data_IF_514865544101
#
_entry.id   IF_514865544101
#
_cell.length_a   1.000
_cell.length_b   1.000
_cell.length_c   1.000
_cell.angle_alpha   90.00
_cell.angle_beta   90.00
_cell.angle_gamma   90.00
#
_symmetry.space_group_name_H-M   'P 1'
#
loop_
_entity.id
_entity.type
_entity.pdbx_description
1 polymer ?
#
# COMPACT_ATOMS: atom_id res chain seq x y z
N UNK A 1 -15.52 -1.98 -13.94
CA UNK A 1 -14.41 -2.72 -14.12
C UNK A 1 -15.20 -3.66 -13.50
N UNK A 2 -14.31 -5.10 -13.36
CA UNK A 2 -14.72 -5.94 -12.51
C UNK A 2 -13.77 -6.29 -11.04
N UNK A 3 -14.11 -6.67 -10.42
CA UNK A 3 -13.50 -7.00 -9.19
C UNK A 3 -12.02 -7.93 -9.55
N UNK A 4 -12.44 -8.30 -10.35
CA UNK A 4 -10.82 -9.31 -11.23
C UNK A 4 -9.85 -8.34 -11.71
N UNK A 5 -10.91 -7.71 -12.48
CA UNK A 5 -9.49 -6.65 -12.93
C UNK A 5 -9.12 -5.46 -11.88
N UNK A 6 -9.59 -5.71 -10.84
CA UNK A 6 -9.49 -4.46 -9.39
C UNK A 6 -8.48 -4.61 -9.20
N UNK A 7 -8.13 -6.32 -8.91
CA UNK A 7 -7.12 -7.16 -8.08
C UNK A 7 -6.35 -7.25 -8.97
N UNK A 8 -6.13 -7.71 -10.37
CA UNK A 8 -5.22 -7.71 -11.01
C UNK A 8 -3.97 -6.24 -11.38
N UNK A 9 -4.91 -5.14 -11.34
CA UNK A 9 -4.48 -3.96 -11.17
C UNK A 9 -3.53 -3.86 -10.14
N UNK A 10 -4.00 -3.86 -8.78
CA UNK A 10 -3.41 -3.54 -7.81
C UNK A 10 -2.03 -4.83 -7.88
N UNK A 11 -2.28 -5.60 -8.50
CA UNK A 11 -0.95 -7.10 -8.55
C UNK A 11 0.22 -6.16 -9.10
N UNK A 12 -0.45 -4.86 -9.97
CA UNK A 12 0.64 -4.71 -10.70
C UNK A 12 1.33 -3.78 -10.44
N UNK A 13 0.20 -2.98 -9.62
CA UNK A 13 0.90 -1.56 -8.44
C UNK A 13 1.69 -1.96 -7.59
N UNK A 14 1.64 -3.19 -6.61
CA UNK A 14 2.57 -3.65 -5.89
C UNK A 14 3.82 -3.97 -6.97
N UNK A 15 3.57 -4.98 -7.76
CA UNK A 15 4.45 -5.33 -8.36
C UNK A 15 5.62 -4.17 -9.03
N UNK A 16 5.15 -2.74 -9.37
CA UNK A 16 5.88 -1.72 -9.85
C UNK A 16 6.54 -1.25 -9.19
N UNK A 17 5.66 -1.08 -7.89
CA UNK A 17 6.58 -0.92 -5.98
C UNK A 17 8.10 -1.76 -6.37
N UNK A 18 7.91 -3.09 -6.39
CA UNK A 18 9.22 -3.99 -6.11
C UNK A 18 10.03 -3.93 -6.82
N UNK A 19 9.80 -3.49 -8.01
CA UNK A 19 10.98 -3.18 -9.68
C UNK A 19 11.49 -1.84 -9.33
N UNK A 20 10.63 -0.62 -7.99
CA UNK A 20 11.03 0.60 -8.54
C UNK A 20 10.12 1.12 -9.69
N UNK A 21 9.85 0.97 -10.22
CA UNK A 21 8.94 1.03 -11.64
C UNK A 21 7.84 2.53 -11.00
N UNK A 22 7.88 3.45 -10.21
CA UNK A 22 7.15 4.52 -9.67
C UNK A 22 6.48 4.87 -10.98
N UNK A 23 7.38 5.39 -12.23
CA UNK A 23 6.18 5.93 -13.01
C UNK A 23 5.24 4.93 -13.81
N UNK A 24 5.08 3.69 -13.51
CA UNK A 24 4.21 2.56 -14.00
C UNK A 24 3.54 2.36 -12.59
N UNK A 25 3.50 2.59 -11.60
CA UNK A 25 2.44 2.19 -10.32
C UNK A 25 1.93 3.87 -10.56
N UNK A 26 2.80 4.98 -10.81
CA UNK A 26 1.91 6.52 -10.97
C UNK A 26 0.88 5.93 -12.52
N UNK A 27 0.77 5.61 -13.47
CA UNK A 27 0.53 5.42 -14.55
C UNK A 27 -1.25 4.41 -13.96
N UNK A 28 -1.23 3.84 -13.13
CA UNK A 28 -2.23 3.34 -12.66
C UNK A 28 -3.27 4.51 -11.84
N UNK A 29 -3.00 5.24 -11.50
CA UNK A 29 -3.76 6.20 -10.55
C UNK A 29 -4.62 7.04 -11.59
N UNK A 30 -5.47 7.24 -10.82
CA UNK A 30 -6.53 8.28 -11.44
C UNK A 30 -5.81 9.56 -11.60
N UNK A 31 -6.48 10.56 -12.47
CA UNK A 31 -6.01 12.17 -12.48
C UNK A 31 -6.21 13.16 -11.19
N UNK A 32 -7.35 12.26 -10.62
CA UNK A 32 -7.81 13.25 -9.27
C UNK A 32 -7.29 12.19 -8.00
N UNK A 33 -6.30 11.32 -8.39
CA UNK A 33 -5.45 10.66 -7.06
C UNK A 33 -5.73 11.30 -5.73
N UNK A 34 -6.16 10.76 -4.83
CA UNK A 34 -5.84 11.40 -3.14
C UNK A 34 -4.98 10.23 -2.33
N UNK A 35 -3.96 10.03 -1.86
CA UNK A 35 -3.38 9.39 -0.68
C UNK A 35 -3.37 9.82 0.27
N UNK A 36 -3.66 8.59 1.30
CA UNK A 36 -3.59 9.01 2.97
C UNK A 36 -2.98 8.14 3.92
N UNK A 37 -2.15 8.99 4.63
CA UNK A 37 -1.34 8.26 5.87
C UNK A 37 -1.96 8.55 6.84
N UNK A 38 -2.90 7.82 7.33
CA UNK A 38 -4.07 8.53 8.59
C UNK A 38 -2.99 8.70 10.09
N UNK A 39 -1.88 7.74 10.18
CA UNK A 39 -0.55 7.72 10.98
C UNK A 39 -0.36 8.82 11.06
N UNK A 40 0.24 9.71 10.10
CA UNK A 40 0.99 10.99 10.14
C UNK A 40 0.44 12.05 9.64
N UNK A 41 -1.06 11.99 9.32
CA UNK A 41 -2.71 12.86 8.95
C UNK A 41 -1.68 13.39 7.38
N UNK A 42 -0.80 13.31 6.58
CA UNK A 42 0.04 13.16 5.51
C UNK A 42 -1.37 12.85 4.37
N UNK A 43 -1.31 13.54 3.82
CA UNK A 43 -1.94 13.27 2.18
C UNK A 43 -1.23 13.56 0.78
N UNK A 44 -1.59 12.90 -0.02
CA UNK A 44 -0.37 13.05 -1.11
C UNK A 44 -1.71 12.95 -2.48
N UNK A 45 -1.38 14.41 -3.16
CA UNK A 45 -2.28 14.66 -4.05
C UNK A 45 -2.21 14.56 -5.69
N UNK A 46 -2.67 13.79 -6.32
CA UNK A 46 -2.39 13.75 -7.61
C UNK A 46 -0.96 12.85 -7.68
N UNK A 47 -1.07 12.30 -9.13
CA UNK A 47 -0.43 11.46 -10.24
C UNK A 47 1.30 11.81 -9.34
N UNK A 48 1.77 13.25 -10.06
CA UNK A 48 2.98 13.40 -9.86
C UNK A 48 3.62 13.46 -8.70
N UNK A 49 3.07 14.18 -7.72
CA UNK A 49 3.20 14.14 -6.17
C UNK A 49 3.71 12.81 -5.69
N UNK A 50 2.64 11.39 -5.98
CA UNK A 50 2.99 10.34 -5.81
C UNK A 50 4.38 9.44 -6.51
N UNK A 51 4.77 10.09 -7.40
CA UNK A 51 5.97 9.36 -8.00
C UNK A 51 6.79 10.15 -7.61
N UNK A 52 7.09 11.32 -7.18
CA UNK A 52 8.13 12.12 -6.80
C UNK A 52 8.49 11.62 -5.46
N UNK A 53 7.18 11.34 -4.60
CA UNK A 53 7.68 10.97 -2.92
C UNK A 53 8.25 9.68 -3.03
N UNK A 54 7.62 8.55 -4.39
CA UNK A 54 8.64 7.29 -4.10
C UNK A 54 9.58 7.38 -4.88
N UNK A 55 9.97 8.13 -5.46
CA UNK A 55 11.36 8.14 -6.37
C UNK A 55 12.45 9.12 -5.03
N UNK A 56 12.03 9.66 -4.26
CA UNK A 56 12.97 10.52 -3.53
C UNK A 56 13.09 9.74 -2.00
N UNK A 57 12.28 8.37 -2.51
CA UNK A 57 12.07 7.48 -1.08
C UNK A 57 13.75 6.93 -0.87
N UNK A 58 14.32 6.73 0.75
CA UNK A 58 16.06 6.65 0.39
C UNK A 58 16.35 5.24 0.58
N UNK A 59 15.40 4.41 0.89
CA UNK A 59 14.89 2.67 0.93
C UNK A 59 14.50 2.15 -0.34
N UNK A 60 14.95 0.79 -0.94
CA UNK A 60 14.45 -0.12 -1.76
C UNK A 60 13.38 -1.03 -0.47
N UNK A 61 12.41 -1.25 -0.77
CA UNK A 61 11.67 -2.21 0.47
C UNK A 61 10.85 -3.36 -0.88
N UNK A 62 11.47 -4.56 -0.88
CA UNK A 62 10.84 -5.72 -1.77
C UNK A 62 9.62 -5.72 -1.16
N UNK A 63 8.46 -5.98 -2.18
CA UNK A 63 7.33 -5.84 -1.76
C UNK A 63 6.57 -7.10 -2.10
N UNK A 64 6.21 -7.97 -0.35
CA UNK A 64 5.24 -9.59 -1.39
C UNK A 64 3.84 -9.13 -0.59
N UNK A 65 2.93 -10.00 -1.66
CA UNK A 65 1.42 -9.48 -1.36
C UNK A 65 1.23 -10.89 -0.81
N UNK A 66 0.31 -10.41 0.51
CA UNK A 66 -0.31 -11.89 1.37
C UNK A 66 -1.27 -11.96 1.05
N UNK A 67 -2.18 -11.02 1.10
CA UNK A 67 -3.57 -11.38 0.69
C UNK A 67 -4.33 -9.93 0.14
N UNK A 68 -4.84 -10.16 -0.75
CA UNK A 68 -6.06 -9.14 -1.71
C UNK A 68 -7.57 -9.82 -1.48
N UNK A 69 -8.15 -8.70 -1.29
CA UNK A 69 -10.04 -8.76 -0.74
C UNK A 69 -10.50 -7.70 -1.42
N UNK A 70 -11.21 -8.03 -2.69
CA UNK A 70 -11.89 -7.32 -3.52
C UNK A 70 -13.40 -7.11 -3.23
N UNK A 71 -13.91 -5.78 -3.37
CA UNK A 71 -15.58 -5.89 -3.26
C UNK A 71 -16.20 -4.89 -4.07
N UNK A 72 -16.84 -4.78 -4.74
CA UNK A 72 -17.37 -3.84 -5.97
C UNK A 72 -16.32 -3.03 -6.22
N UNK A 73 -16.16 -1.49 -5.79
CA UNK A 73 -15.05 -1.00 -6.41
C UNK A 73 -13.61 -0.60 -5.76
N UNK A 74 -13.67 -1.77 -4.61
CA UNK A 74 -12.64 -1.75 -3.29
C UNK A 74 -11.64 -2.89 -3.37
N UNK A 75 -10.52 -2.42 -3.11
CA UNK A 75 -9.73 -3.71 -3.23
C UNK A 75 -8.93 -3.23 -1.64
N UNK A 76 -8.54 -4.47 -1.02
CA UNK A 76 -7.76 -4.04 0.23
C UNK A 76 -6.48 -4.93 -0.01
N UNK A 77 -5.84 -4.78 -0.23
CA UNK A 77 -4.09 -4.99 0.48
C UNK A 77 -3.69 -5.23 1.51
N UNK A 78 -3.07 -6.73 1.98
CA UNK A 78 -1.93 -6.63 2.98
C UNK A 78 -0.88 -7.27 2.36
N UNK A 79 0.41 -6.16 2.44
CA UNK A 79 1.48 -6.33 2.22
C UNK A 79 2.51 -6.82 2.65
N UNK A 80 3.79 -6.98 2.73
CA UNK A 80 4.88 -7.27 3.69
C UNK A 80 6.11 -6.73 2.84
N UNK A 81 6.71 -6.13 3.62
CA UNK A 81 8.06 -4.91 3.18
C UNK A 81 8.94 -5.21 4.03
N UNK A 82 10.37 -5.82 3.06
CA UNK A 82 11.08 -6.07 3.32
C UNK A 82 12.65 -5.37 3.24
N UNK A 83 13.20 -4.94 3.76
CA UNK A 83 14.59 -4.16 3.06
C UNK A 83 16.02 -4.48 4.62
N UNK A 84 16.67 -4.83 4.52
CA UNK A 84 17.71 -5.27 5.05
C UNK A 84 17.30 -6.26 6.18
N UNK A 85 17.50 -6.18 7.69
CA UNK A 85 17.07 -6.54 8.31
C UNK A 85 15.59 -6.16 9.29
N UNK A 86 14.76 -5.36 8.09
CA UNK A 86 14.03 -4.74 8.30
C UNK A 86 12.62 -5.40 7.48
N UNK A 87 11.45 -5.40 8.41
CA UNK A 87 9.92 -6.14 8.35
C UNK A 87 8.95 -5.17 8.54
N UNK A 88 8.26 -4.60 8.21
CA UNK A 88 7.14 -3.97 8.10
C UNK A 88 6.05 -4.87 7.23
N UNK A 89 4.48 -4.02 8.21
CA UNK A 89 3.45 -4.68 6.86
C UNK A 89 3.12 -3.31 6.85
N UNK A 90 2.64 -3.17 5.46
CA UNK A 90 1.46 -2.09 5.18
C UNK A 90 -0.10 -2.76 3.98
N UNK A 91 -0.97 -1.97 5.19
CA UNK A 91 -2.69 -2.41 4.72
C UNK A 91 -2.92 -1.53 4.31
N UNK A 92 -3.26 -1.61 2.91
CA UNK A 92 -3.93 -0.59 2.07
C UNK A 92 -5.13 -0.70 1.64
N UNK A 93 -6.39 0.41 1.72
CA UNK A 93 -7.75 0.50 1.30
C UNK A 93 -7.18 1.12 -0.34
N UNK A 94 -8.13 0.89 -1.16
CA UNK A 94 -7.83 1.29 -2.60
C UNK A 94 -9.48 1.41 -2.99
N UNK A 95 -9.91 2.75 -3.45
CA UNK A 95 -10.94 2.83 -4.22
C UNK A 95 -10.76 2.80 -5.72
N UNK A 96 -11.63 2.39 -6.66
CA UNK A 96 -11.50 2.26 -8.11
C UNK A 96 -12.44 3.49 -8.78
N UNK A 97 -12.03 4.70 -10.01
CA UNK A 97 -12.98 5.30 -10.17
C UNK A 97 -12.92 5.32 -11.65
N UNK A 98 -13.21 5.11 -12.96
CA UNK A 98 -13.05 4.72 -14.22
C UNK A 98 -11.80 4.40 -14.34
N UNK A 99 -12.10 2.89 -14.26
CA UNK A 99 -10.71 1.86 -14.35
C UNK A 99 -9.28 2.67 -13.90
N UNK A 100 -9.11 3.32 -12.59
CA UNK A 100 -8.25 3.73 -12.50
C UNK A 100 -8.37 3.81 -10.45
N UNK A 101 -7.01 3.81 -9.72
CA UNK A 101 -6.87 4.03 -8.63
C UNK A 101 -7.19 5.43 -8.31
N UNK A 102 -8.39 5.72 -7.07
CA UNK A 102 -8.77 7.00 -7.18
C UNK A 102 -8.34 7.52 -5.80
N UNK A 103 -8.68 6.59 -4.53
CA UNK A 103 -8.41 6.85 -3.49
C UNK A 103 -7.38 5.54 -2.98
N UNK A 104 -7.12 6.41 -2.07
CA UNK A 104 -5.64 4.89 -1.72
C UNK A 104 -5.61 5.13 0.03
N UNK A 105 -5.56 4.44 0.93
CA UNK A 105 -5.37 4.68 2.68
C UNK A 105 -4.66 4.01 2.66
N UNK A 106 -3.33 4.61 3.51
CA UNK A 106 -2.33 3.12 3.49
C UNK A 106 -2.01 3.66 5.42
N UNK A 107 -2.32 2.40 5.98
CA UNK A 107 -1.36 2.07 7.32
C UNK A 107 -0.27 1.12 7.55
N UNK A 108 0.84 1.45 8.16
CA UNK A 108 2.32 0.81 8.33
C UNK A 108 1.90 0.65 9.61
N UNK A 109 1.32 -0.43 10.23
CA UNK A 109 1.53 -1.02 11.69
C UNK A 109 3.30 -1.18 12.34
N UNK A 110 3.57 -0.63 13.36
CA UNK A 110 4.96 -0.47 13.78
C UNK A 110 5.12 -1.66 15.08
N UNK A 111 5.88 -2.50 14.84
CA UNK A 111 5.92 -3.62 15.77
C UNK A 111 6.37 -3.16 17.06
N UNK A 112 5.93 -3.45 17.87
CA UNK A 112 5.83 -3.03 19.71
C UNK A 112 6.38 -4.16 20.57
N UNK A 113 6.79 -3.61 21.86
CA UNK A 113 6.91 -5.24 22.35
C UNK A 113 5.79 -5.34 23.03
N UNK A 114 5.50 -6.38 23.84
CA UNK A 114 3.97 -7.39 24.41
C UNK A 114 4.11 -6.85 25.99
N UNK A 115 3.36 -5.90 26.35
CA UNK A 115 3.66 -5.69 27.88
C UNK A 115 3.21 -6.63 28.58
N UNK A 116 3.89 -6.98 29.40
CA UNK A 116 4.04 -7.50 30.38
C UNK A 116 2.73 -8.60 31.41
N UNK A 117 1.88 -7.50 31.70
CA UNK A 117 0.79 -7.81 32.27
C UNK A 117 -0.32 -9.10 31.36
N UNK A 118 0.00 -9.36 29.85
CA UNK A 118 -0.56 -10.01 29.33
C UNK A 118 0.06 -11.43 28.89
N UNK A 119 0.91 -11.58 29.49
CA UNK A 119 2.72 -12.39 29.14
C UNK A 119 1.80 -13.96 29.79
N UNK A 120 1.08 -14.04 30.15
CA UNK A 120 0.50 -15.64 30.54
C UNK A 120 -0.46 -16.38 29.76
N UNK A 121 -0.94 -15.14 29.08
CA UNK A 121 -2.20 -15.44 28.68
C UNK A 121 -1.28 -15.41 26.75
N UNK A 122 -1.01 -14.92 26.08
CA UNK A 122 -0.12 -15.05 25.33
C UNK A 122 0.91 -15.92 24.76
N UNK A 123 1.11 -16.06 23.21
CA UNK A 123 1.94 -16.86 22.84
C UNK A 123 3.32 -16.05 21.87
N UNK A 124 4.62 -15.90 22.10
CA UNK A 124 5.01 -15.41 21.19
C UNK A 124 6.10 -15.93 20.15
#
# INVERSE_FOLDING_TARGET
>A
MSEQENLQMIKQFWQAFDTLDFDAAGALLHDDYLGEWPQSGERIRGRANFVTINKLYPDHWHVTIIRLIATGDQVVSEVKLEHKDELVFAISFFEFKDSKIFRETDYWPEPYEPPAWRAQWVEQ
#
